data_IF_595367178586
#
_entry.id   IF_595367178586
#
_cell.length_a   1.000
_cell.length_b   1.000
_cell.length_c   1.000
_cell.angle_alpha   90.00
_cell.angle_beta   90.00
_cell.angle_gamma   90.00
#
_symmetry.space_group_name_H-M   'P 1'
#
loop_
_entity.id
_entity.type
_entity.pdbx_description
1 polymer ?
#
# COMPACT_ATOMS: atom_id res chain seq x y z
N UNK A 1 -54.70 57.32 40.87
CA UNK A 1 -54.32 55.69 41.27
C UNK A 1 -53.49 55.46 39.68
N UNK A 2 -51.68 55.74 40.16
CA UNK A 2 -51.29 55.24 38.91
C UNK A 2 -50.72 54.01 38.60
N UNK A 3 -50.80 53.16 37.63
CA UNK A 3 -50.98 52.02 37.18
C UNK A 3 -49.07 52.39 36.48
N UNK A 4 -48.34 51.35 36.83
CA UNK A 4 -47.03 50.93 36.43
C UNK A 4 -47.23 50.06 35.80
N UNK A 5 -46.22 50.53 34.43
CA UNK A 5 -46.39 48.68 33.09
C UNK A 5 -45.09 48.38 33.71
N UNK A 6 -45.97 46.85 34.19
CA UNK A 6 -44.73 45.75 34.80
C UNK A 6 -44.36 45.16 33.58
N UNK A 7 -42.96 45.41 33.92
CA UNK A 7 -42.20 44.58 32.61
C UNK A 7 -42.53 43.21 32.58
N UNK A 8 -43.08 42.23 32.08
CA UNK A 8 -43.28 40.99 31.59
C UNK A 8 -42.16 40.30 30.37
N UNK A 9 -40.82 40.09 31.46
CA UNK A 9 -39.48 39.72 30.36
C UNK A 9 -39.19 38.79 31.70
N UNK A 10 -39.78 37.25 31.82
CA UNK A 10 -38.97 36.17 32.02
C UNK A 10 -37.51 36.16 32.25
N UNK A 11 -36.70 35.60 33.08
CA UNK A 11 -35.62 35.22 32.98
C UNK A 11 -35.33 34.09 32.24
N UNK A 12 -35.65 34.21 30.67
CA UNK A 12 -35.18 33.27 29.45
C UNK A 12 -34.30 34.31 28.60
N UNK A 13 -33.24 34.26 29.29
CA UNK A 13 -31.97 34.86 28.74
C UNK A 13 -32.00 35.44 27.06
N UNK A 14 -32.49 36.92 27.16
CA UNK A 14 -32.06 37.97 26.32
C UNK A 14 -30.51 37.77 25.81
N UNK A 15 -30.01 36.73 24.67
CA UNK A 15 -28.73 36.34 24.55
C UNK A 15 -28.48 38.02 23.87
N UNK A 16 -27.05 38.74 24.77
CA UNK A 16 -26.96 39.71 23.58
C UNK A 16 -26.78 39.73 22.32
N UNK A 17 -26.80 40.56 21.08
CA UNK A 17 -26.11 40.67 19.97
C UNK A 17 -24.95 39.89 19.71
N UNK A 18 -24.38 39.87 20.89
CA UNK A 18 -22.70 39.79 20.90
C UNK A 18 -22.75 38.16 20.91
N UNK A 19 -23.52 37.74 22.17
CA UNK A 19 -23.42 36.05 22.31
C UNK A 19 -24.06 35.83 21.56
N UNK A 20 -25.16 35.86 20.77
CA UNK A 20 -25.59 35.03 19.72
C UNK A 20 -24.88 34.71 18.43
N UNK A 21 -23.90 35.96 17.68
CA UNK A 21 -22.98 35.89 16.82
C UNK A 21 -21.79 35.42 17.23
N UNK A 22 -21.49 35.61 18.72
CA UNK A 22 -20.45 34.25 19.07
C UNK A 22 -20.83 32.52 19.10
N UNK A 23 -22.33 32.20 19.43
CA UNK A 23 -22.39 31.06 19.31
C UNK A 23 -22.73 30.58 17.77
N UNK A 24 -23.30 31.54 16.68
CA UNK A 24 -23.14 31.10 15.49
C UNK A 24 -22.21 30.65 14.81
N UNK A 25 -20.98 31.45 15.03
CA UNK A 25 -19.78 31.33 14.53
C UNK A 25 -19.20 29.77 14.69
N UNK A 26 -19.55 29.41 16.60
CA UNK A 26 -19.14 28.48 17.28
C UNK A 26 -19.91 27.29 16.00
N UNK A 27 -20.65 27.34 16.04
CA UNK A 27 -22.05 26.59 15.37
C UNK A 27 -21.41 26.25 13.58
N UNK A 28 -21.10 27.30 13.33
CA UNK A 28 -20.61 27.53 11.88
C UNK A 28 -19.26 26.78 11.67
N UNK A 29 -18.47 26.70 12.54
CA UNK A 29 -17.31 26.04 12.82
C UNK A 29 -17.43 24.58 13.31
N UNK A 30 -18.16 24.13 14.18
CA UNK A 30 -18.22 22.76 13.75
C UNK A 30 -18.83 22.17 12.72
N UNK A 31 -19.74 23.07 12.45
CA UNK A 31 -20.33 22.38 11.03
C UNK A 31 -19.54 22.12 9.97
N UNK A 32 -18.58 22.93 9.80
CA UNK A 32 -17.10 23.02 8.94
C UNK A 32 -16.31 21.65 8.99
N UNK A 33 -16.02 21.35 10.47
CA UNK A 33 -15.04 19.95 10.38
C UNK A 33 -16.01 19.05 10.58
N UNK A 34 -17.43 18.86 10.83
CA UNK A 34 -17.81 17.87 10.48
C UNK A 34 -18.19 17.93 8.91
N UNK A 35 -18.36 18.56 8.39
CA UNK A 35 -18.54 18.50 6.52
C UNK A 35 -16.83 18.26 6.17
N UNK A 36 -15.85 18.16 6.73
CA UNK A 36 -14.56 17.95 6.21
C UNK A 36 -14.11 16.36 6.78
N UNK A 37 -14.46 15.95 8.13
CA UNK A 37 -14.80 14.74 8.84
C UNK A 37 -15.60 13.70 7.77
N UNK A 38 -16.76 14.08 7.20
CA UNK A 38 -17.48 13.35 6.38
C UNK A 38 -17.00 13.68 5.11
N UNK A 39 -16.37 14.42 4.05
CA UNK A 39 -15.46 14.12 3.37
C UNK A 39 -14.67 13.38 3.00
N UNK A 40 -13.89 13.29 4.47
CA UNK A 40 -13.15 11.65 4.51
C UNK A 40 -13.11 10.27 4.41
N UNK A 41 -14.16 10.36 5.22
CA UNK A 41 -14.65 8.93 5.50
C UNK A 41 -15.32 8.80 4.12
N UNK A 42 -16.23 9.75 3.20
CA UNK A 42 -16.59 9.42 1.82
C UNK A 42 -15.47 9.10 0.93
N UNK A 43 -14.71 9.46 1.07
CA UNK A 43 -13.37 9.48 0.36
C UNK A 43 -12.46 8.27 0.47
N UNK A 44 -12.32 7.74 1.86
CA UNK A 44 -11.84 6.61 2.24
C UNK A 44 -12.75 5.61 2.16
N UNK A 45 -14.19 5.44 1.97
CA UNK A 45 -15.36 4.78 1.92
C UNK A 45 -15.42 4.28 0.43
N UNK A 46 -15.16 5.59 -0.97
CA UNK A 46 -15.24 5.12 -2.08
C UNK A 46 -13.86 4.33 -2.59
N UNK A 47 -12.56 4.79 -1.92
CA UNK A 47 -11.57 4.11 -2.27
C UNK A 47 -11.64 3.04 -1.91
N UNK A 48 -11.80 2.39 -1.06
CA UNK A 48 -12.22 0.68 -0.48
C UNK A 48 -13.01 -0.18 -1.35
N UNK A 49 -13.96 0.41 -1.38
CA UNK A 49 -14.93 -0.18 -2.56
C UNK A 49 -14.84 -0.44 -4.32
N UNK A 50 -13.81 0.88 -4.29
CA UNK A 50 -13.15 1.24 -6.23
C UNK A 50 -12.34 -0.47 -5.61
N UNK A 51 -11.09 -0.33 -4.77
CA UNK A 51 -10.27 -1.60 -4.57
C UNK A 51 -10.83 -2.86 -4.36
N UNK A 52 -12.46 -3.18 -3.57
CA UNK A 52 -12.50 -4.24 -3.29
C UNK A 52 -13.75 -4.63 -4.82
N UNK A 53 -13.94 -3.90 -5.57
CA UNK A 53 -14.03 -4.08 -6.92
C UNK A 53 -13.73 -4.39 -8.11
N UNK A 54 -12.07 -3.84 -8.08
CA UNK A 54 -11.15 -4.48 -9.24
C UNK A 54 -10.63 -5.72 -8.45
N UNK A 55 -10.58 -6.14 -7.48
CA UNK A 55 -10.45 -7.22 -6.44
C UNK A 55 -11.25 -8.49 -6.87
N UNK A 56 -11.95 -8.31 -7.13
CA UNK A 56 -13.35 -8.65 -7.50
C UNK A 56 -13.66 -9.27 -8.58
N UNK A 57 -13.10 -8.48 -9.67
CA UNK A 57 -13.70 -8.32 -11.53
C UNK A 57 -11.79 -9.71 -11.55
N UNK A 58 -10.92 -9.20 -11.18
CA UNK A 58 -9.76 -9.91 -11.09
C UNK A 58 -10.31 -10.95 -10.99
N UNK A 59 -10.90 -11.58 -10.52
CA UNK A 59 -11.86 -13.20 -10.26
C UNK A 59 -13.19 -13.39 -10.54
N UNK A 60 -13.16 -13.18 -11.34
CA UNK A 60 -14.60 -12.60 -12.37
C UNK A 60 -15.95 -12.93 -11.97
N UNK A 61 -16.07 -12.51 -10.48
CA UNK A 61 -17.13 -12.76 -9.75
C UNK A 61 -18.63 -12.63 -10.88
N UNK A 62 -19.03 -13.45 -11.02
CA UNK A 62 -20.71 -13.17 -12.12
C UNK A 62 -21.78 -12.41 -11.09
N UNK A 63 -21.85 -12.69 -10.01
CA UNK A 63 -23.11 -12.92 -9.04
C UNK A 63 -23.37 -10.87 -8.48
N UNK A 64 -21.79 -10.55 -8.85
CA UNK A 64 -21.32 -8.86 -8.23
C UNK A 64 -21.19 -7.96 -9.74
N UNK A 65 -21.25 -8.56 -10.99
CA UNK A 65 -20.58 -8.23 -12.29
C UNK A 65 -21.07 -6.63 -12.47
N UNK A 66 -22.51 -6.59 -12.20
CA UNK A 66 -23.20 -5.17 -12.58
C UNK A 66 -22.69 -4.02 -11.46
N UNK A 67 -22.55 -4.35 -10.42
CA UNK A 67 -22.08 -3.78 -9.37
C UNK A 67 -20.32 -3.14 -9.52
N UNK A 68 -19.82 -4.75 -9.67
CA UNK A 68 -18.66 -3.98 -10.00
C UNK A 68 -18.29 -2.97 -11.02
N UNK A 69 -19.06 -3.25 -12.01
CA UNK A 69 -18.93 -2.40 -13.30
C UNK A 69 -19.00 -0.89 -13.16
N UNK A 70 -20.38 -0.94 -12.36
CA UNK A 70 -21.25 0.71 -11.85
C UNK A 70 -20.14 1.15 -10.99
N UNK A 71 -19.58 0.07 -10.28
CA UNK A 71 -17.93 0.86 -8.99
C UNK A 71 -16.91 1.72 -10.21
N UNK A 72 -16.73 0.88 -11.05
CA UNK A 72 -15.43 1.40 -11.67
C UNK A 72 -15.83 2.31 -12.51
N UNK A 73 -16.98 2.37 -13.39
CA UNK A 73 -17.39 3.53 -14.20
C UNK A 73 -17.73 5.01 -13.23
N UNK A 74 -18.42 4.72 -12.06
CA UNK A 74 -18.20 6.26 -11.23
C UNK A 74 -16.71 6.43 -10.53
N UNK A 75 -15.91 5.83 -10.66
CA UNK A 75 -15.09 6.22 -10.30
C UNK A 75 -14.22 7.33 -11.59
N UNK A 76 -14.16 6.25 -12.94
CA UNK A 76 -13.52 7.17 -13.66
C UNK A 76 -14.18 8.67 -14.32
N UNK A 77 -15.62 8.48 -13.93
CA UNK A 77 -16.40 9.99 -14.41
C UNK A 77 -16.02 11.03 -13.25
N UNK A 78 -16.06 10.24 -11.92
CA UNK A 78 -15.36 11.56 -11.00
C UNK A 78 -14.03 11.70 -10.92
N UNK A 79 -13.37 11.30 -11.37
CA UNK A 79 -11.92 11.12 -11.49
C UNK A 79 -11.91 12.25 -12.57
N UNK A 80 -13.06 12.19 -14.07
CA UNK A 80 -12.94 12.86 -14.93
C UNK A 80 -13.59 14.35 -14.48
N UNK A 81 -14.17 14.63 -13.69
CA UNK A 81 -15.22 15.81 -13.51
C UNK A 81 -13.90 16.19 -12.69
N UNK A 82 -13.16 15.42 -11.51
CA UNK A 82 -12.60 16.23 -10.35
C UNK A 82 -11.39 16.97 -11.01
N UNK A 83 -11.06 16.42 -12.30
CA UNK A 83 -10.10 16.46 -13.48
C UNK A 83 -10.30 17.76 -13.83
N UNK A 84 -11.53 17.92 -13.94
CA UNK A 84 -12.54 18.86 -15.08
C UNK A 84 -12.49 20.40 -13.98
N UNK A 85 -12.87 20.23 -12.48
CA UNK A 85 -12.71 21.29 -11.88
C UNK A 85 -11.49 21.93 -11.48
N UNK A 86 -9.99 21.06 -11.34
CA UNK A 86 -9.18 21.53 -10.65
C UNK A 86 -8.33 22.40 -11.75
N UNK A 87 -7.81 23.51 -11.44
CA UNK A 87 -6.71 24.20 -12.32
C UNK A 87 -5.77 23.76 -12.81
N UNK A 88 -5.30 24.09 -14.16
CA UNK A 88 -3.91 23.54 -14.69
C UNK A 88 -2.83 22.61 -14.03
N UNK A 89 -2.41 21.62 -15.07
CA UNK A 89 -1.74 19.90 -14.58
C UNK A 89 -0.12 20.47 -13.91
N UNK A 90 0.27 21.81 -14.15
CA UNK A 90 1.26 21.99 -13.00
C UNK A 90 0.50 22.14 -11.62
N UNK A 91 -0.31 21.79 -11.31
CA UNK A 91 -1.32 22.27 -9.53
C UNK A 91 -0.99 20.64 -9.69
N UNK A 92 -1.62 20.00 -10.17
CA UNK A 92 -1.48 18.22 -10.14
C UNK A 92 -0.13 17.67 -10.06
N UNK A 93 0.40 17.86 -10.08
CA UNK A 93 2.31 17.72 -10.05
C UNK A 93 2.76 17.59 -9.04
N UNK A 94 2.59 18.99 -8.45
CA UNK A 94 2.69 19.46 -6.90
C UNK A 94 2.42 18.85 -5.59
N UNK A 95 1.62 18.15 -6.14
CA UNK A 95 0.30 17.72 -4.77
C UNK A 95 0.91 16.22 -4.54
N UNK A 96 1.32 15.50 -6.08
CA UNK A 96 1.60 13.75 -6.01
C UNK A 96 3.28 13.80 -5.82
N UNK A 97 4.17 14.50 -6.00
CA UNK A 97 5.56 15.04 -6.17
C UNK A 97 6.36 14.20 -4.46
N UNK A 98 5.88 14.75 -3.42
CA UNK A 98 6.58 13.82 -2.40
C UNK A 98 6.36 12.31 -2.27
N UNK A 99 4.97 12.28 -2.35
CA UNK A 99 4.10 10.69 -2.65
C UNK A 99 5.06 9.69 -3.45
N UNK A 100 5.21 10.13 -4.78
CA UNK A 100 6.12 9.91 -5.60
C UNK A 100 7.20 9.48 -5.46
N UNK A 101 8.13 10.80 -4.71
CA UNK A 101 9.53 10.78 -4.27
C UNK A 101 9.75 9.58 -2.66
N UNK A 102 8.61 9.53 -2.31
CA UNK A 102 8.68 8.62 -1.32
C UNK A 102 8.68 7.26 -1.65
N UNK A 103 7.98 6.81 -2.48
CA UNK A 103 7.87 6.01 -3.07
C UNK A 103 8.90 5.08 -4.29
N UNK A 104 9.87 6.46 -4.85
CA UNK A 104 10.83 5.80 -5.71
C UNK A 104 11.83 5.90 -4.14
N UNK A 105 12.83 6.21 -3.68
CA UNK A 105 12.90 5.93 -2.40
C UNK A 105 12.61 4.90 -1.49
N UNK A 106 12.09 4.38 -1.37
CA UNK A 106 11.61 2.83 -0.89
C UNK A 106 11.47 1.68 -1.84
N UNK A 107 11.23 2.34 -3.36
CA UNK A 107 12.15 1.20 -3.93
C UNK A 107 13.11 1.21 -4.30
N UNK A 108 14.19 2.47 -4.24
CA UNK A 108 15.48 2.36 -4.35
C UNK A 108 15.94 1.07 -3.37
N UNK A 109 15.57 1.50 -2.02
CA UNK A 109 15.82 1.08 -1.03
C UNK A 109 15.50 -0.72 -1.23
N UNK A 110 14.52 -0.83 -1.32
CA UNK A 110 14.43 -2.47 -1.84
C UNK A 110 15.01 -3.21 -3.27
N UNK A 111 15.70 -2.45 -4.05
CA UNK A 111 16.46 -2.64 -4.80
C UNK A 111 18.44 -3.08 -4.51
N UNK A 112 18.34 -1.88 -3.47
CA UNK A 112 19.55 -2.05 -2.80
C UNK A 112 19.69 -3.38 -1.94
N UNK A 113 18.55 -3.94 -1.18
CA UNK A 113 18.39 -4.89 -0.07
C UNK A 113 18.58 -5.99 -0.70
N UNK A 114 17.86 -6.28 -2.15
CA UNK A 114 17.51 -7.71 -3.40
C UNK A 114 19.31 -7.57 -3.66
N UNK A 115 19.90 -6.59 -3.53
CA UNK A 115 21.26 -6.40 -3.91
C UNK A 115 22.64 -6.91 -2.98
N UNK A 116 22.12 -6.44 -1.90
CA UNK A 116 22.67 -7.15 -0.92
C UNK A 116 22.75 -8.66 -0.44
N UNK A 117 21.31 -9.09 -0.79
CA UNK A 117 20.89 -10.31 -0.42
C UNK A 117 21.58 -11.21 -1.61
N UNK A 118 21.30 -10.67 -2.92
CA UNK A 118 22.61 -11.72 -3.75
C UNK A 118 23.91 -11.75 -3.26
N UNK A 119 24.53 -10.94 -2.79
CA UNK A 119 26.14 -11.46 -2.79
C UNK A 119 26.22 -12.65 -1.28
N UNK A 120 25.31 -12.17 -0.33
CA UNK A 120 25.40 -13.36 0.94
C UNK A 120 24.64 -14.33 0.01
N UNK A 121 23.84 -14.42 -0.94
CA UNK A 121 23.49 -16.20 -1.33
C UNK A 121 24.39 -16.59 -2.41
N UNK A 122 25.07 -16.08 -3.48
CA UNK A 122 26.17 -16.39 -3.91
C UNK A 122 27.45 -17.05 -3.31
N UNK A 123 27.49 -16.35 -1.45
CA UNK A 123 28.71 -16.59 -0.54
C UNK A 123 28.22 -18.03 -0.03
N UNK A 124 27.27 -18.20 0.10
CA UNK A 124 26.60 -19.44 0.87
C UNK A 124 26.05 -20.21 -0.42
N UNK A 125 26.18 -20.07 -1.45
CA UNK A 125 26.01 -21.30 -2.75
C UNK A 125 27.58 -21.84 -2.50
N UNK A 126 28.61 -20.78 -2.43
CA UNK A 126 30.27 -21.55 -2.82
C UNK A 126 30.15 -22.10 -1.58
N UNK A 127 29.91 -21.69 0.11
CA UNK A 127 30.02 -22.61 0.95
C UNK A 127 29.67 -23.96 0.83
N UNK A 128 28.44 -23.58 0.72
CA UNK A 128 27.85 -25.23 0.64
C UNK A 128 28.23 -25.98 -0.50
N UNK A 129 28.58 -25.96 -1.70
CA UNK A 129 29.24 -26.36 -2.97
C UNK A 129 30.93 -27.13 -1.95
N UNK A 130 31.23 -26.26 -1.24
CA UNK A 130 33.05 -26.21 -0.41
C UNK A 130 32.62 -27.13 0.09
N UNK A 131 31.69 -27.00 1.03
CA UNK A 131 31.39 -28.00 2.10
C UNK A 131 31.09 -29.81 1.51
N UNK A 132 30.01 -29.72 0.86
CA UNK A 132 29.66 -30.60 -0.06
C UNK A 132 30.82 -31.53 -0.63
N UNK A 133 31.87 -30.61 -1.20
CA UNK A 133 33.11 -31.55 -1.80
C UNK A 133 33.82 -31.58 -0.55
N UNK A 134 34.30 -31.26 0.46
CA UNK A 134 35.02 -32.03 1.55
C UNK A 134 34.86 -33.09 2.22
N UNK A 135 32.87 -33.16 2.06
CA UNK A 135 32.36 -34.10 2.77
C UNK A 135 32.24 -35.67 2.07
N UNK A 136 32.33 -35.25 0.92
CA UNK A 136 32.50 -36.50 -0.43
C UNK A 136 33.81 -36.71 -0.86
N UNK A 137 35.10 -35.97 -0.48
CA UNK A 137 36.38 -36.47 -0.16
C UNK A 137 36.73 -37.14 0.88
N UNK A 138 36.10 -36.42 2.60
CA UNK A 138 35.96 -37.62 3.96
C UNK A 138 34.74 -39.15 3.62
N UNK A 139 33.82 -38.64 2.79
CA UNK A 139 32.91 -40.11 2.60
C UNK A 139 33.86 -40.93 2.15
N UNK A 140 34.29 -40.97 0.89
CA UNK A 140 35.27 -41.60 0.26
C UNK A 140 36.36 -42.23 0.79
N UNK A 141 37.05 -41.97 1.75
CA UNK A 141 37.91 -41.93 2.82
C UNK A 141 37.55 -43.18 3.94
N UNK A 142 36.51 -43.03 4.30
CA UNK A 142 35.62 -43.13 5.20
C UNK A 142 34.60 -45.38 4.47
N UNK A 143 35.08 -45.97 5.13
CA UNK A 143 34.07 -47.37 5.00
C UNK A 143 33.00 -47.31 4.85
N UNK A 144 31.89 -46.27 5.30
CA UNK A 144 30.88 -45.86 5.16
C UNK A 144 30.23 -46.61 3.89
N UNK A 145 28.69 -47.30 4.25
CA UNK A 145 28.29 -48.10 3.05
C UNK A 145 27.91 -47.20 1.85
N UNK A 146 27.58 -47.68 0.80
CA UNK A 146 27.45 -47.43 -0.52
C UNK A 146 26.18 -46.28 -0.50
N UNK A 147 25.67 -47.11 -0.20
CA UNK A 147 23.95 -46.65 -0.24
C UNK A 147 24.16 -45.40 0.71
N UNK A 148 24.33 -44.85 2.12
CA UNK A 148 24.31 -44.41 2.73
C UNK A 148 25.18 -42.97 2.03
N UNK A 149 26.23 -43.20 1.74
CA UNK A 149 26.81 -42.34 1.03
C UNK A 149 25.82 -41.19 -0.33
N UNK A 150 25.77 -42.23 -0.96
CA UNK A 150 24.60 -41.96 -2.40
C UNK A 150 23.41 -41.04 -1.42
N UNK A 151 22.81 -41.55 -0.57
CA UNK A 151 21.74 -40.84 -0.27
C UNK A 151 21.99 -39.26 0.44
N UNK A 152 22.86 -39.05 0.72
CA UNK A 152 23.97 -37.87 1.58
C UNK A 152 23.99 -37.08 0.27
N UNK A 153 24.38 -37.94 -0.48
CA UNK A 153 24.95 -36.99 -2.09
C UNK A 153 23.97 -36.24 -2.61
N UNK A 154 23.02 -37.26 -2.58
CA UNK A 154 21.20 -36.85 -3.60
C UNK A 154 20.80 -35.06 -2.58
N UNK A 155 21.05 -35.48 -0.91
CA UNK A 155 20.62 -34.53 -0.49
C UNK A 155 21.18 -33.21 -0.53
N UNK A 156 22.60 -33.19 -0.39
CA UNK A 156 23.64 -32.19 -0.70
C UNK A 156 23.16 -31.56 -2.41
N UNK A 157 23.10 -32.11 -3.18
CA UNK A 157 22.39 -31.71 -4.56
C UNK A 157 21.15 -31.08 -4.73
N UNK A 158 20.23 -31.74 -3.92
CA UNK A 158 19.19 -30.98 -3.66
C UNK A 158 19.52 -29.33 -3.13
N UNK A 159 20.06 -29.40 -2.23
CA UNK A 159 20.55 -28.10 -1.33
C UNK A 159 21.23 -27.17 -2.17
N UNK A 160 21.99 -27.58 -3.22
CA UNK A 160 22.82 -26.59 -3.95
C UNK A 160 21.79 -26.13 -4.99
N UNK A 161 20.82 -26.74 -6.12
CA UNK A 161 19.76 -26.35 -6.64
C UNK A 161 19.03 -25.36 -5.42
N UNK A 162 18.22 -25.61 -4.71
CA UNK A 162 17.38 -24.62 -3.91
C UNK A 162 18.08 -23.01 -3.60
N UNK A 163 19.52 -23.10 -3.43
CA UNK A 163 20.59 -22.42 -3.30
C UNK A 163 20.65 -21.08 -4.81
N UNK A 164 20.61 -22.02 -5.37
CA UNK A 164 20.61 -21.76 -7.62
C UNK A 164 18.86 -20.76 -7.65
N UNK A 165 18.23 -21.78 -6.82
CA UNK A 165 16.79 -20.80 -7.54
C UNK A 165 16.64 -19.65 -6.73
N UNK A 166 17.16 -19.82 -5.40
CA UNK A 166 17.55 -18.40 -4.45
C UNK A 166 18.35 -17.51 -5.58
N UNK A 167 19.29 -17.59 -5.52
CA UNK A 167 19.94 -16.48 -7.03
C UNK A 167 18.83 -16.00 -8.00
N UNK A 168 18.39 -17.13 -8.66
CA UNK A 168 17.54 -16.76 -9.83
C UNK A 168 16.85 -16.26 -9.53
N UNK A 169 15.80 -16.07 -8.56
CA UNK A 169 14.46 -15.29 -7.83
C UNK A 169 15.23 -14.16 -7.85
N UNK A 170 16.04 -13.77 -7.07
CA UNK A 170 16.72 -12.20 -6.65
C UNK A 170 17.19 -11.93 -7.75
N UNK A 171 17.28 -12.46 -8.88
CA UNK A 171 18.09 -11.71 -10.59
C UNK A 171 16.99 -11.32 -11.12
N UNK A 172 15.94 -12.09 -11.20
CA UNK A 172 14.46 -11.66 -11.81
C UNK A 172 13.61 -10.38 -11.46
N UNK A 173 13.73 -9.88 -9.68
CA UNK A 173 13.60 -8.54 -9.61
C UNK A 173 14.24 -7.75 -10.30
N UNK A 174 14.93 -7.58 -11.30
CA UNK A 174 15.44 -6.33 -12.38
C UNK A 174 14.91 -6.60 -13.73
N UNK A 175 14.51 -7.20 -14.10
CA UNK A 175 13.65 -7.60 -15.12
C UNK A 175 12.34 -7.15 -15.43
N UNK A 176 11.74 -6.96 -14.82
CA UNK A 176 10.22 -6.03 -14.74
C UNK A 176 10.07 -4.71 -15.15
N UNK A 177 11.59 -3.68 -14.82
CA UNK A 177 11.93 -2.13 -15.38
C UNK A 177 12.73 -2.28 -16.96
N UNK A 178 12.67 -3.06 -17.84
CA UNK A 178 12.86 -2.93 -19.35
C UNK A 178 12.71 -3.76 -20.31
N UNK A 179 11.33 -3.89 -20.74
CA UNK A 179 11.31 -4.13 -22.05
C UNK A 179 10.20 -3.41 -22.54
N UNK A 180 10.12 -2.21 -22.94
CA UNK A 180 9.85 -1.40 -23.64
C UNK A 180 10.72 -0.64 -24.74
N UNK A 181 11.03 -2.15 -25.61
CA UNK A 181 11.66 -1.50 -27.09
C UNK A 181 11.75 -2.39 -28.02
N UNK A 182 10.16 -2.42 -28.36
CA UNK A 182 9.84 -2.13 -30.02
C UNK A 182 8.95 -1.45 -30.57
#
# INVERSE_FOLDING_TARGET
MAMSPTTCFGPKAEMSILETNQYLCSELEKRQQSFRDLTEKFLASKATAYSLANHLQKYKCEECKDLIESVLEEELQFQERELAELPRPAARLRIHDPLIQAQAKELTHSQQKIQEGRGVCYLFTQHVKNTVKSFEGLLKKTGIAYYQRQRFCEQMVQGIQLTEILVRKLATGNLATGSEDL
#
